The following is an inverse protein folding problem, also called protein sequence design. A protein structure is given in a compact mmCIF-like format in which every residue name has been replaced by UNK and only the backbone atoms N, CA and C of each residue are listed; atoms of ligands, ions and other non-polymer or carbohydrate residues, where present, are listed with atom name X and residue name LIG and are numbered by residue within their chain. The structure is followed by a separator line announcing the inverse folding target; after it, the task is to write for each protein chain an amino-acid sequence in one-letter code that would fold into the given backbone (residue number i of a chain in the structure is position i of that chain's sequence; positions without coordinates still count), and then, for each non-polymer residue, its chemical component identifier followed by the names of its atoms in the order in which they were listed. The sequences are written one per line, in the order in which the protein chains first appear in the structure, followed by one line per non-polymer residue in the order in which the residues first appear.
data_IF_368100767755
#
_entry.id   IF_368100767755
#
_cell.length_a   1.000
_cell.length_b   1.000
_cell.length_c   1.000
_cell.angle_alpha   90.00
_cell.angle_beta   90.00
_cell.angle_gamma   90.00
#
_symmetry.space_group_name_H-M   'P 1'
#
loop_
_entity.id
_entity.type
_entity.pdbx_description
1 polymer ?
#
# COMPACT_ATOMS: atom_id res chain seq x y z
N UNK A 1 7.02 -21.82 6.22
CA UNK A 1 6.09 -21.40 7.24
C UNK A 1 6.28 -21.73 8.45
N UNK A 2 6.62 -20.71 8.96
CA UNK A 2 7.20 -20.42 10.79
C UNK A 2 6.19 -19.09 11.06
N UNK A 3 5.46 -19.17 11.73
CA UNK A 3 4.68 -18.34 12.01
C UNK A 3 3.84 -18.72 13.29
N UNK A 4 2.95 -18.04 13.75
CA UNK A 4 1.80 -18.53 14.86
C UNK A 4 0.52 -18.24 13.85
N UNK A 5 -0.25 -18.99 14.82
CA UNK A 5 -1.41 -19.58 14.03
C UNK A 5 -2.31 -18.31 13.80
N UNK A 6 -2.31 -17.44 12.23
CA UNK A 6 -2.83 -15.96 12.47
C UNK A 6 -3.54 -16.43 11.09
N UNK A 7 -4.79 -15.78 11.31
CA UNK A 7 -5.76 -15.62 10.28
C UNK A 7 -6.12 -14.73 9.55
N UNK A 8 -5.73 -14.02 8.45
CA UNK A 8 -6.39 -13.05 7.64
C UNK A 8 -7.37 -12.68 7.50
N UNK A 9 -8.56 -11.86 7.51
CA UNK A 9 -10.02 -11.64 7.43
C UNK A 9 -10.14 -10.58 6.63
N UNK A 10 -10.91 -10.55 5.62
CA UNK A 10 -11.70 -9.39 4.95
C UNK A 10 -12.97 -9.39 5.97
N UNK A 11 -13.34 -7.78 6.07
CA UNK A 11 -14.57 -7.59 6.98
C UNK A 11 -16.17 -7.38 5.56
N UNK A 12 -17.15 -8.50 6.43
CA UNK A 12 -18.04 -8.83 5.51
C UNK A 12 -18.32 -7.57 4.63
N UNK A 13 -18.64 -6.20 5.30
CA UNK A 13 -19.04 -4.92 4.92
C UNK A 13 -18.55 -4.07 3.82
N UNK A 14 -17.07 -5.13 3.79
CA UNK A 14 -16.10 -4.27 2.96
C UNK A 14 -14.89 -3.99 3.44
N UNK A 15 -13.56 -3.55 2.89
CA UNK A 15 -12.18 -3.06 3.74
C UNK A 15 -11.88 -1.89 1.97
N UNK A 16 -11.24 -1.03 2.56
CA UNK A 16 -10.11 -0.66 2.05
C UNK A 16 -8.98 -1.29 1.41
N UNK A 17 -7.90 -0.63 0.41
CA UNK A 17 -6.40 -1.17 0.46
C UNK A 17 -5.67 0.17 0.41
N UNK A 18 -4.23 -0.11 -0.13
CA UNK A 18 -3.11 1.07 -0.55
C UNK A 18 -2.63 0.40 -1.46
N UNK A 19 -1.78 1.31 -2.12
CA UNK A 19 -1.06 1.60 -3.16
C UNK A 19 -0.01 2.04 -2.84
N UNK A 20 1.15 1.07 -2.51
CA UNK A 20 2.34 1.28 -2.36
C UNK A 20 2.91 2.48 -3.69
N UNK A 21 3.44 3.27 -3.65
CA UNK A 21 3.52 4.47 -4.59
C UNK A 21 5.41 4.53 -4.17
N UNK A 22 5.86 4.82 -5.05
CA UNK A 22 7.29 5.40 -5.79
C UNK A 22 7.63 6.90 -6.08
N UNK A 23 8.29 7.87 -5.49
CA UNK A 23 7.97 9.38 -6.02
C UNK A 23 9.61 9.43 -6.20
N UNK A 24 10.05 10.34 -7.14
CA UNK A 24 11.40 11.13 -7.33
C UNK A 24 11.13 12.57 -6.55
N UNK A 25 11.90 12.30 -5.56
CA UNK A 25 11.98 13.89 -5.15
C UNK A 25 12.68 15.13 -5.74
N UNK A 26 11.71 16.18 -5.80
CA UNK A 26 12.49 17.49 -6.39
C UNK A 26 13.37 18.23 -5.96
N UNK A 27 14.56 18.31 -7.33
CA UNK A 27 15.65 18.60 -6.67
C UNK A 27 16.44 17.74 -6.59
N UNK A 28 16.15 16.06 -6.58
CA UNK A 28 17.03 14.83 -5.80
C UNK A 28 18.60 15.20 -6.72
N UNK A 29 19.77 15.33 -6.00
CA UNK A 29 21.06 15.33 -6.91
C UNK A 29 21.35 14.42 -8.11
N UNK A 30 20.67 13.18 -8.09
CA UNK A 30 20.71 12.23 -8.90
C UNK A 30 19.96 12.26 -10.16
N UNK A 31 19.04 12.86 -10.59
CA UNK A 31 17.56 12.65 -11.12
C UNK A 31 17.83 11.49 -12.30
N UNK A 32 18.67 11.25 -13.20
CA UNK A 32 18.59 10.53 -13.80
C UNK A 32 18.82 8.66 -13.66
N UNK A 33 19.35 9.10 -12.35
CA UNK A 33 19.71 7.33 -11.39
C UNK A 33 18.42 7.34 -11.26
N UNK A 34 17.58 7.80 -10.54
CA UNK A 34 16.08 8.13 -9.92
C UNK A 34 15.36 7.55 -10.60
N UNK A 35 15.38 8.05 -11.80
CA UNK A 35 14.80 6.93 -12.71
C UNK A 35 14.51 6.42 -13.19
N UNK A 36 15.75 6.04 -13.64
CA UNK A 36 16.47 4.28 -13.64
C UNK A 36 16.08 3.42 -12.84
N UNK A 37 16.04 3.87 -11.47
CA UNK A 37 15.47 3.16 -10.67
C UNK A 37 14.13 2.71 -10.38
N UNK A 38 13.23 3.93 -10.56
CA UNK A 38 11.82 3.89 -10.95
C UNK A 38 11.90 2.70 -12.09
N UNK A 39 11.93 3.04 -13.21
CA UNK A 39 11.38 2.01 -14.40
C UNK A 39 12.01 0.52 -13.76
N UNK A 40 13.41 0.05 -13.38
CA UNK A 40 13.48 -0.98 -12.66
C UNK A 40 12.58 -1.21 -11.85
N UNK A 41 12.50 -0.79 -10.31
CA UNK A 41 11.34 -1.00 -9.90
C UNK A 41 9.96 -1.43 -9.63
N UNK A 42 9.34 -0.69 -11.10
CA UNK A 42 8.33 -1.14 -11.76
C UNK A 42 8.17 -2.47 -13.04
N UNK A 43 9.09 -2.87 -13.00
CA UNK A 43 9.62 -4.16 -13.81
C UNK A 43 9.26 -5.33 -12.93
N UNK A 44 9.28 -6.52 -13.80
CA UNK A 44 8.88 -7.35 -13.16
C UNK A 44 9.99 -8.30 -12.32
N UNK A 45 11.44 -8.06 -12.73
CA UNK A 45 12.32 -8.53 -12.24
C UNK A 45 12.06 -8.24 -10.93
N UNK A 46 12.29 -6.84 -10.41
CA UNK A 46 12.30 -6.31 -9.51
C UNK A 46 10.99 -6.67 -8.15
N UNK A 47 9.79 -6.16 -8.66
CA UNK A 47 8.89 -7.14 -8.10
C UNK A 47 8.32 -8.31 -7.59
N UNK A 48 9.40 -9.54 -8.53
CA UNK A 48 9.49 -10.57 -8.11
C UNK A 48 10.17 -11.02 -6.67
N UNK A 49 11.25 -9.91 -6.63
CA UNK A 49 12.23 -9.57 -5.54
C UNK A 49 11.29 -10.14 -4.08
N UNK A 50 10.57 -9.28 -4.00
CA UNK A 50 9.65 -9.44 -2.24
C UNK A 50 9.51 -10.84 -1.91
N UNK A 51 8.92 -11.52 -2.64
CA UNK A 51 7.98 -12.62 -1.40
C UNK A 51 9.56 -13.45 -1.50
N UNK A 52 10.29 -13.27 -1.92
CA UNK A 52 11.83 -14.30 -1.43
C UNK A 52 12.06 -13.34 0.47
N UNK A 53 11.51 -12.40 0.51
CA UNK A 53 11.97 -11.57 1.49
C UNK A 53 10.75 -11.78 2.94
N UNK A 54 9.48 -12.56 2.54
CA UNK A 54 8.41 -12.30 3.17
C UNK A 54 6.96 -11.48 3.07
N UNK A 55 7.47 -10.33 1.79
CA UNK A 55 6.69 -9.67 1.62
C UNK A 55 6.04 -9.75 0.22
N UNK A 56 4.65 -10.20 0.78
CA UNK A 56 3.32 -10.96 -0.56
C UNK A 56 2.18 -9.67 -0.78
N UNK A 57 2.65 -8.54 -1.15
CA UNK A 57 1.74 -7.46 -1.26
C UNK A 57 1.34 -8.19 -2.84
N UNK A 58 0.37 -7.69 -3.28
CA UNK A 58 -0.02 -8.03 -4.71
C UNK A 58 0.77 -6.98 -5.68
N UNK A 59 1.73 -7.10 -6.85
CA UNK A 59 2.67 -6.48 -7.50
C UNK A 59 1.36 -6.21 -8.32
N UNK A 60 1.91 -4.94 -8.68
CA UNK A 60 1.54 -3.87 -9.89
C UNK A 60 1.75 -4.11 -11.35
N UNK A 61 3.18 -5.06 -11.30
CA UNK A 61 3.18 -5.76 -12.69
C UNK A 61 2.62 -7.09 -12.17
N UNK A 62 1.50 -7.73 -12.82
CA UNK A 62 0.87 -8.65 -13.05
C UNK A 62 1.72 -10.06 -13.35
N UNK A 63 2.51 -9.79 -14.17
CA UNK A 63 3.27 -10.87 -14.37
C UNK A 63 3.95 -11.71 -13.25
N UNK A 64 3.94 -11.26 -12.15
CA UNK A 64 5.20 -11.85 -10.87
C UNK A 64 4.28 -11.79 -9.81
N UNK A 65 3.15 -12.32 -10.38
CA UNK A 65 2.07 -12.54 -8.59
C UNK A 65 2.41 -13.82 -7.70
N UNK A 66 2.43 -13.40 -6.97
CA UNK A 66 2.96 -14.86 -5.66
C UNK A 66 2.30 -15.69 -4.84
N UNK A 67 1.94 -16.49 -5.06
CA UNK A 67 0.75 -17.34 -4.41
C UNK A 67 0.33 -17.16 -3.15
N UNK A 68 0.91 -16.44 -2.38
CA UNK A 68 0.50 -15.83 -0.63
C UNK A 68 -0.41 -14.35 -0.93
N UNK A 69 -0.12 -14.01 -1.91
CA UNK A 69 -0.56 -12.34 -2.61
C UNK A 69 -2.22 -12.27 -1.75
N UNK A 70 -2.57 -11.65 -1.47
CA UNK A 70 -3.80 -11.85 -1.69
C UNK A 70 -4.92 -11.87 -2.77
N UNK A 71 -5.89 -12.58 -3.03
CA UNK A 71 -6.36 -12.43 -3.86
C UNK A 71 -7.80 -11.76 -4.25
N UNK A 72 -7.58 -10.69 -5.21
CA UNK A 72 -8.54 -9.36 -4.45
C UNK A 72 -9.86 -9.75 -4.96
N UNK A 73 -10.13 -10.59 -5.97
CA UNK A 73 -11.16 -11.11 -6.25
C UNK A 73 -12.17 -11.69 -5.41
N UNK A 74 -11.46 -12.33 -4.34
CA UNK A 74 -12.17 -12.74 -3.28
C UNK A 74 -12.66 -11.44 -1.86
N UNK A 75 -12.28 -10.70 -2.40
CA UNK A 75 -12.31 -9.09 -1.29
C UNK A 75 -13.33 -7.90 -1.63
N UNK A 76 -13.86 -7.94 -0.78
CA UNK A 76 -14.86 -6.89 -0.89
C UNK A 76 -14.47 -5.79 -0.78
N UNK A 77 -13.54 -4.94 -2.18
CA UNK A 77 -13.22 -3.85 -1.87
C UNK A 77 -13.98 -2.19 -2.40
N UNK A 78 -13.58 -1.68 -1.84
CA UNK A 78 -14.04 0.41 -1.64
C UNK A 78 -13.47 0.66 -2.89
N UNK A 79 -14.00 1.96 -3.80
CA UNK A 79 -13.13 2.53 -4.86
C UNK A 79 -12.67 3.29 -3.92
N UNK A 80 -11.43 3.18 -3.27
CA UNK A 80 -10.90 4.20 -2.44
C UNK A 80 -10.48 5.88 -3.49
N UNK A 81 -10.95 6.68 -3.23
CA UNK A 81 -10.85 7.71 -3.56
C UNK A 81 -9.26 8.61 -3.12
N UNK A 82 -7.97 7.95 -3.97
CA UNK A 82 -6.87 8.19 -3.38
C UNK A 82 -6.53 9.88 -3.75
N UNK A 83 -7.39 10.63 -4.59
CA UNK A 83 -7.26 12.01 -4.90
C UNK A 83 -7.52 12.42 -3.84
N UNK A 84 -8.67 12.36 -3.20
CA UNK A 84 -9.32 13.22 -2.27
C UNK A 84 -8.55 12.68 -0.95
N UNK A 85 -8.66 11.38 -0.37
CA UNK A 85 -7.85 11.04 0.84
C UNK A 85 -6.18 11.79 0.72
N UNK A 86 -5.44 11.66 -0.43
CA UNK A 86 -4.48 11.98 -0.17
C UNK A 86 -4.00 13.63 -0.39
N UNK A 87 -4.96 13.95 -0.38
CA UNK A 87 -4.75 15.43 -0.05
C UNK A 87 -4.31 16.08 0.83
N UNK A 88 -3.52 16.85 1.02
CA UNK A 88 -3.14 17.83 2.09
C UNK A 88 -4.33 17.91 3.19
N UNK A 89 -5.65 18.90 2.76
CA UNK A 89 -6.50 19.35 3.24
C UNK A 89 -7.64 18.40 3.94
N UNK A 90 -7.67 16.98 3.52
CA UNK A 90 -8.43 16.40 3.77
C UNK A 90 -7.45 15.39 4.97
N UNK A 91 -6.31 14.86 4.68
CA UNK A 91 -5.64 14.40 5.83
C UNK A 91 -5.43 14.87 7.13
N UNK A 92 -5.09 16.46 7.20
CA UNK A 92 -5.23 17.03 8.13
C UNK A 92 -6.56 17.71 8.78
N UNK A 93 -7.62 17.46 8.19
CA UNK A 93 -9.39 17.50 8.81
C UNK A 93 -9.12 16.18 9.62
N UNK A 94 -9.26 14.96 8.78
CA UNK A 94 -9.17 13.83 9.24
C UNK A 94 -8.18 13.57 10.91
N UNK A 95 -7.34 13.57 10.54
CA UNK A 95 -6.14 13.46 11.45
C UNK A 95 -6.60 14.21 12.96
N UNK A 96 -7.12 15.93 12.60
CA UNK A 96 -7.09 16.79 13.60
C UNK A 96 -8.92 16.08 14.22
N UNK A 97 -9.96 15.74 13.47
CA UNK A 97 -11.00 14.94 14.38
C UNK A 97 -10.66 13.90 14.92
N UNK A 98 -9.76 12.91 14.51
CA UNK A 98 -9.24 11.80 14.94
C UNK A 98 -8.66 12.18 16.42
N UNK A 99 -7.71 12.85 16.72
CA UNK A 99 -7.30 13.51 17.79
C UNK A 99 -7.74 14.15 18.67
N UNK A 100 -9.08 14.64 18.46
CA UNK A 100 -9.76 15.86 19.12
C UNK A 100 -10.77 14.75 20.23
N UNK A 101 -11.42 13.44 18.57
CA UNK A 101 -12.74 12.94 19.84
C UNK A 101 -12.36 12.21 19.60
N UNK A 102 -11.43 10.92 19.35
CA UNK A 102 -11.20 9.56 19.63
C UNK A 102 -10.11 9.20 20.38
N UNK A 103 -8.88 9.91 20.36
CA UNK A 103 -7.57 9.73 20.97
C UNK A 103 -7.81 10.61 22.43
N UNK A 104 -8.40 11.63 22.71
CA UNK A 104 -8.48 12.47 24.00
C UNK A 104 -9.82 11.75 24.13
N UNK A 105 -10.48 11.15 23.83
CA UNK A 105 -11.64 10.09 24.53
C UNK A 105 -11.47 9.48 26.69
N UNK A 106 -11.59 9.52 27.09
CA UNK A 106 -12.20 8.89 28.27
C UNK A 106 -12.08 7.72 28.28
N UNK A 107 -11.13 6.91 28.89
CA UNK A 107 -11.35 5.35 29.09
C UNK A 107 -12.66 5.17 29.35
#
# INVERSE_FOLDING_TARGET
KHGKPVKVVSPCEGTGFEIGSMSIVKGARHPDEAKKFYEWALGASAQAIAPSFGSFQVPSNSAVPPPEAPDLSKIKLINYDFAKFGSSAERKRLLGRWSSEVKSAPR
#
